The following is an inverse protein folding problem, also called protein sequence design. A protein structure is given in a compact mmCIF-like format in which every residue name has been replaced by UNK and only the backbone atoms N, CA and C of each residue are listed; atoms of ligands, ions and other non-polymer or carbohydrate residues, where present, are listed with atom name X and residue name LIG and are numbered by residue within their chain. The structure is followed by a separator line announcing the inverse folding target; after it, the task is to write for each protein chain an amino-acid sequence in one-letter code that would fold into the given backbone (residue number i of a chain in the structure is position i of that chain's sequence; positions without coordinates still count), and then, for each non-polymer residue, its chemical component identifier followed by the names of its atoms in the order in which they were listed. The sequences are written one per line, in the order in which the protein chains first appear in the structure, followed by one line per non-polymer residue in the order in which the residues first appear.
data_IF_914116742081
#
_entry.id   IF_914116742081
#
_cell.length_a   1.000
_cell.length_b   1.000
_cell.length_c   1.000
_cell.angle_alpha   90.00
_cell.angle_beta   90.00
_cell.angle_gamma   90.00
#
_symmetry.space_group_name_H-M   'P 1'
#
loop_
_entity.id
_entity.type
_entity.pdbx_description
1 polymer ?
#
# COMPACT_ATOMS: atom_id res chain seq x y z
N UNK A 1 34.38 22.76 70.88
CA UNK A 1 33.86 22.66 69.48
C UNK A 1 33.38 23.44 68.88
N UNK A 2 34.39 23.88 67.60
CA UNK A 2 33.59 25.00 66.98
C UNK A 2 32.81 24.43 65.66
N UNK A 3 31.26 24.57 65.54
CA UNK A 3 30.41 24.23 64.52
C UNK A 3 30.71 25.50 63.24
N UNK A 4 31.30 24.85 62.24
CA UNK A 4 31.74 25.54 60.72
C UNK A 4 30.76 24.93 60.33
N UNK A 5 29.59 25.84 60.21
CA UNK A 5 28.14 26.29 59.09
C UNK A 5 28.89 26.35 57.93
N UNK A 6 28.32 25.51 57.07
CA UNK A 6 28.21 25.68 56.01
C UNK A 6 27.11 26.79 54.83
N UNK A 7 27.38 27.70 54.43
CA UNK A 7 26.95 28.71 53.68
C UNK A 7 26.36 28.22 52.39
N UNK A 8 25.26 27.61 52.38
CA UNK A 8 24.55 27.08 50.70
C UNK A 8 24.20 28.33 50.03
N UNK A 9 25.32 28.79 48.92
CA UNK A 9 24.77 29.57 48.16
C UNK A 9 23.25 29.28 47.02
N UNK A 10 22.31 29.17 47.48
CA UNK A 10 21.23 29.40 46.56
C UNK A 10 20.91 30.08 45.45
N UNK A 11 21.97 29.64 44.87
CA UNK A 11 21.70 30.19 43.00
C UNK A 11 20.06 30.31 42.43
N UNK A 12 19.59 31.22 42.91
CA UNK A 12 18.02 30.92 42.17
C UNK A 12 18.08 31.57 40.66
N UNK A 13 17.68 30.20 39.92
CA UNK A 13 16.96 30.71 38.52
C UNK A 13 16.90 31.58 38.45
N UNK A 14 16.97 32.91 37.04
CA UNK A 14 15.83 33.82 36.92
C UNK A 14 15.07 33.59 35.97
N UNK A 15 13.99 34.46 35.99
CA UNK A 15 12.55 34.20 35.08
C UNK A 15 12.68 34.25 33.53
N UNK A 16 13.72 35.41 33.20
CA UNK A 16 14.62 35.34 32.24
C UNK A 16 15.21 33.82 31.62
N UNK A 17 16.35 33.58 32.11
CA UNK A 17 16.63 32.47 31.80
C UNK A 17 15.81 31.06 31.45
N UNK A 18 14.65 30.99 32.83
CA UNK A 18 13.64 29.62 32.12
C UNK A 18 13.07 29.87 30.91
N UNK A 19 12.59 31.23 30.54
CA UNK A 19 12.00 31.84 29.39
C UNK A 19 12.81 31.60 28.61
N UNK A 20 13.84 31.66 28.23
CA UNK A 20 14.96 31.28 27.13
C UNK A 20 15.03 30.23 26.75
N UNK A 21 15.24 29.43 28.17
CA UNK A 21 14.98 27.72 28.08
C UNK A 21 14.09 26.92 27.18
N UNK A 22 12.78 27.69 27.75
CA UNK A 22 11.82 27.32 27.27
C UNK A 22 11.45 27.27 26.20
N UNK A 23 11.53 28.54 25.27
CA UNK A 23 11.61 29.07 24.03
C UNK A 23 12.67 28.33 23.41
N UNK A 24 13.66 28.18 24.00
CA UNK A 24 14.79 27.44 22.63
C UNK A 24 14.35 25.99 22.85
N UNK A 25 13.72 25.28 23.35
CA UNK A 25 12.95 23.85 23.56
C UNK A 25 12.44 23.84 22.79
N UNK A 26 10.99 24.45 23.12
CA UNK A 26 9.78 24.37 21.57
C UNK A 26 10.08 24.94 20.27
N UNK A 27 11.04 26.10 19.74
CA UNK A 27 11.65 26.20 18.73
C UNK A 27 12.33 24.77 18.11
N UNK A 28 13.24 24.23 18.61
CA UNK A 28 14.06 23.02 18.60
C UNK A 28 12.72 21.95 18.32
N UNK A 29 11.98 21.84 18.96
CA UNK A 29 11.01 20.45 18.94
C UNK A 29 10.08 20.27 17.65
N UNK A 30 9.93 21.77 17.18
CA UNK A 30 8.77 22.06 15.94
C UNK A 30 9.63 21.82 14.97
N UNK A 31 10.84 21.91 14.47
CA UNK A 31 11.91 21.74 13.71
C UNK A 31 11.99 20.48 13.43
N UNK A 32 12.36 19.49 14.68
CA UNK A 32 12.52 18.03 14.63
C UNK A 32 11.26 17.15 14.11
N UNK A 33 10.10 17.69 14.69
CA UNK A 33 8.78 17.02 14.39
C UNK A 33 8.41 17.46 12.41
N UNK A 34 8.91 18.43 11.65
CA UNK A 34 9.30 18.44 10.27
C UNK A 34 10.00 17.28 9.99
N UNK A 35 11.13 17.51 10.44
CA UNK A 35 12.43 16.39 9.56
C UNK A 35 11.86 14.36 9.90
N UNK A 36 11.33 14.39 11.24
CA UNK A 36 10.81 13.46 11.79
C UNK A 36 9.54 12.45 10.67
N UNK A 37 8.68 13.52 10.36
CA UNK A 37 7.79 13.13 9.56
C UNK A 37 8.20 12.71 7.96
N UNK A 38 8.95 13.20 7.29
CA UNK A 38 9.72 13.10 6.07
C UNK A 38 10.28 11.51 6.37
N UNK A 39 11.26 11.27 7.53
CA UNK A 39 11.85 10.14 7.39
C UNK A 39 11.04 8.74 7.76
N UNK A 40 9.68 9.22 8.71
CA UNK A 40 8.59 8.02 8.39
C UNK A 40 8.46 7.78 7.06
N UNK A 41 7.79 8.59 6.23
CA UNK A 41 7.65 8.26 4.80
C UNK A 41 8.74 7.82 3.92
N UNK A 42 9.79 8.24 3.94
CA UNK A 42 10.62 7.40 3.05
C UNK A 42 10.72 6.12 3.69
N UNK A 43 10.57 5.46 5.03
CA UNK A 43 10.54 4.37 5.70
C UNK A 43 9.68 3.34 5.56
N UNK A 44 8.26 4.10 5.09
CA UNK A 44 7.11 3.26 4.84
C UNK A 44 6.90 3.18 3.47
N UNK A 45 7.90 4.28 2.93
CA UNK A 45 8.19 4.10 0.82
C UNK A 45 9.01 3.03 0.68
N UNK A 46 10.34 2.68 1.45
CA UNK A 46 11.26 1.50 1.41
C UNK A 46 10.63 0.44 1.57
N UNK A 47 10.14 0.67 2.21
CA UNK A 47 9.09 -1.08 3.19
C UNK A 47 8.15 -1.37 1.73
N UNK A 48 7.17 -0.35 1.18
CA UNK A 48 6.43 -0.45 -0.40
C UNK A 48 6.92 -1.02 -1.20
N UNK A 49 8.27 -0.25 -1.80
CA UNK A 49 8.85 -0.84 -3.12
C UNK A 49 9.33 -2.35 -2.66
N UNK A 50 10.31 -2.52 -1.38
CA UNK A 50 10.36 -3.93 -1.01
C UNK A 50 9.79 -4.91 -0.94
N UNK A 51 7.98 -4.50 -0.56
CA UNK A 51 7.03 -5.25 -0.53
C UNK A 51 6.45 -5.87 -1.85
N UNK A 52 6.41 -4.55 -2.89
CA UNK A 52 5.59 -4.98 -4.21
C UNK A 52 6.77 -5.68 -5.46
N UNK A 53 8.06 -5.49 -4.62
CA UNK A 53 9.69 -6.05 -5.12
C UNK A 53 9.17 -7.97 -4.81
N UNK A 54 8.69 -7.77 -3.65
CA UNK A 54 8.80 -9.29 -3.57
C UNK A 54 7.72 -10.39 -4.18
N UNK A 55 6.50 -8.99 -4.26
CA UNK A 55 5.68 -9.75 -4.43
C UNK A 55 6.18 -10.29 -6.19
N UNK A 56 6.31 -8.60 -7.36
CA UNK A 56 6.94 -9.12 -7.97
C UNK A 56 7.79 -10.65 -8.44
N UNK A 57 8.97 -10.72 -8.00
CA UNK A 57 10.05 -11.71 -7.95
C UNK A 57 8.73 -13.20 -7.83
N UNK A 58 7.93 -13.53 -6.62
CA UNK A 58 6.97 -14.44 -6.35
C UNK A 58 6.17 -14.84 -7.68
N UNK A 59 5.43 -13.67 -8.00
CA UNK A 59 4.36 -13.87 -9.36
C UNK A 59 5.19 -14.26 -10.64
N UNK A 60 6.41 -13.72 -11.09
CA UNK A 60 7.46 -14.39 -11.93
C UNK A 60 7.89 -15.86 -11.78
N UNK A 61 8.37 -16.08 -10.36
CA UNK A 61 8.15 -17.16 -10.20
C UNK A 61 7.54 -18.60 -10.56
N UNK A 62 6.11 -18.06 -10.47
CA UNK A 62 4.67 -18.00 -10.14
C UNK A 62 4.58 -18.46 -11.89
N UNK A 63 4.46 -17.63 -12.43
CA UNK A 63 4.39 -17.73 -14.09
C UNK A 63 5.15 -18.80 -14.89
N UNK A 64 6.67 -18.87 -14.16
CA UNK A 64 7.32 -19.82 -14.73
C UNK A 64 6.80 -21.79 -14.49
N UNK A 65 6.24 -21.77 -13.70
CA UNK A 65 5.63 -23.17 -13.32
C UNK A 65 4.06 -23.36 -14.17
N UNK A 66 3.49 -22.34 -13.98
CA UNK A 66 2.34 -22.07 -14.34
C UNK A 66 2.11 -21.54 -15.85
N UNK A 67 2.45 -20.89 -16.44
CA UNK A 67 2.52 -20.36 -17.74
C UNK A 67 2.05 -19.29 -17.98
N UNK A 68 1.05 -18.86 -16.74
CA UNK A 68 0.53 -17.64 -16.68
C UNK A 68 0.51 -17.02 -15.35
N UNK A 69 0.81 -15.47 -15.39
CA UNK A 69 0.57 -14.99 -13.93
C UNK A 69 -0.94 -15.36 -12.99
N UNK A 70 -0.50 -14.62 -12.06
CA UNK A 70 -1.28 -15.56 -10.58
C UNK A 70 -2.58 -14.26 -11.12
N UNK A 71 -3.74 -15.37 -10.89
CA UNK A 71 -5.12 -14.31 -10.73
C UNK A 71 -4.98 -13.47 -9.32
N UNK A 72 -5.72 -12.15 -9.15
CA UNK A 72 -6.28 -11.36 -7.83
C UNK A 72 -6.34 -11.98 -6.24
N UNK A 73 -6.94 -13.32 -6.79
CA UNK A 73 -7.08 -14.00 -5.48
C UNK A 73 -6.25 -14.39 -4.98
N UNK A 74 -4.83 -15.09 -5.45
CA UNK A 74 -3.73 -15.46 -5.24
C UNK A 74 -2.54 -14.16 -4.50
N UNK A 75 -3.32 -12.89 -5.11
CA UNK A 75 -2.18 -11.93 -4.71
C UNK A 75 -2.90 -11.19 -3.97
N UNK A 76 -3.58 -11.57 -2.81
CA UNK A 76 -4.18 -10.71 -1.87
C UNK A 76 -3.28 -10.56 -0.46
N UNK A 77 -3.55 -9.44 0.14
CA UNK A 77 -2.76 -9.73 1.59
C UNK A 77 -3.98 -9.99 2.58
N UNK A 78 -3.88 -11.10 2.72
CA UNK A 78 -4.57 -11.80 3.90
C UNK A 78 -3.78 -12.39 5.43
N UNK A 79 -3.94 -11.89 6.93
CA UNK A 79 -3.37 -12.33 7.70
C UNK A 79 -2.94 -13.55 8.09
N UNK A 80 -4.06 -14.81 7.75
CA UNK A 80 -3.82 -16.27 7.96
C UNK A 80 -3.75 -16.84 6.46
N UNK A 81 -3.83 -16.54 5.32
CA UNK A 81 -3.64 -16.97 4.43
C UNK A 81 -1.90 -17.26 3.40
N UNK A 82 -2.12 -18.44 2.84
CA UNK A 82 -0.12 -18.53 2.31
C UNK A 82 -0.34 -18.07 0.80
N UNK A 83 -1.55 -17.27 0.30
CA UNK A 83 -1.56 -16.79 -1.47
C UNK A 83 -0.73 -17.48 -1.93
N UNK A 84 0.38 -17.14 -2.84
CA UNK A 84 1.23 -17.38 -3.53
C UNK A 84 2.28 -18.61 -3.46
N UNK A 85 2.19 -19.58 -2.23
CA UNK A 85 3.16 -20.59 -1.95
C UNK A 85 3.01 -21.39 -2.94
N UNK A 86 3.95 -22.08 -3.33
CA UNK A 86 5.55 -22.06 -2.01
C UNK A 86 6.28 -21.02 -2.53
N UNK A 87 6.08 -19.79 -3.96
CA UNK A 87 6.94 -18.70 -3.87
C UNK A 87 7.13 -17.31 -3.17
N UNK A 88 5.67 -17.23 -2.29
CA UNK A 88 5.93 -16.10 -1.06
C UNK A 88 5.14 -16.72 -0.17
N UNK A 89 5.80 -16.89 1.01
CA UNK A 89 5.46 -17.12 2.55
C UNK A 89 4.23 -16.35 2.87
N UNK A 90 4.00 -15.53 2.37
CA UNK A 90 2.87 -14.79 3.20
C UNK A 90 2.73 -13.03 1.71
N UNK A 91 1.88 -12.48 0.72
CA UNK A 91 1.44 -11.22 0.59
C UNK A 91 1.95 -10.40 1.69
N UNK A 92 2.44 -9.16 1.86
CA UNK A 92 2.70 -7.95 2.23
C UNK A 92 1.52 -7.49 2.42
N UNK A 93 1.05 -6.80 3.03
CA UNK A 93 -0.02 -5.70 3.40
C UNK A 93 0.83 -4.10 3.09
N UNK A 94 0.13 -3.44 2.79
CA UNK A 94 0.83 -2.12 2.90
C UNK A 94 0.91 -1.60 3.95
N UNK A 95 1.81 -1.06 4.72
CA UNK A 95 2.34 -0.64 6.24
C UNK A 95 1.18 0.41 6.47
N UNK A 96 0.89 1.23 6.13
CA UNK A 96 0.06 2.43 6.52
C UNK A 96 -1.58 1.97 6.99
N UNK A 97 -1.74 1.27 5.89
CA UNK A 97 -2.89 1.15 5.43
C UNK A 97 -4.04 -0.44 5.42
N UNK A 98 -3.05 -1.27 5.51
CA UNK A 98 -2.88 -2.81 6.30
C UNK A 98 -3.71 -3.11 5.20
N UNK A 99 -3.89 -2.94 3.75
CA UNK A 99 -4.41 -4.39 2.65
C UNK A 99 -3.43 -3.73 1.48
N UNK A 100 -3.87 -4.70 0.38
CA UNK A 100 -3.20 -5.57 -0.86
C UNK A 100 -3.05 -4.23 -1.52
N UNK A 101 -1.80 -4.56 -1.97
CA UNK A 101 -1.11 -3.53 -3.13
C UNK A 101 -2.36 -3.75 -4.38
N UNK A 102 -2.59 -3.09 -4.98
CA UNK A 102 -3.26 -3.07 -6.20
C UNK A 102 -2.52 -3.35 -7.37
N UNK A 103 -2.79 -4.71 -7.63
CA UNK A 103 -2.98 -5.75 -8.65
C UNK A 103 -3.55 -6.14 -9.88
N UNK A 104 -3.13 -5.60 -10.78
CA UNK A 104 -3.75 -5.71 -12.47
C UNK A 104 -3.14 -6.13 -13.12
N UNK A 105 -4.09 -7.33 -13.77
CA UNK A 105 -3.33 -8.11 -15.14
C UNK A 105 -4.27 -8.33 -16.40
N UNK A 106 -4.18 -8.51 -17.20
CA UNK A 106 -4.79 -9.29 -18.47
C UNK A 106 -6.28 -9.65 -18.13
N UNK A 107 -7.53 -9.16 -18.79
CA UNK A 107 -8.44 -9.29 -18.61
C UNK A 107 -8.55 -10.74 -19.46
N UNK A 108 -8.27 -12.40 -18.61
CA UNK A 108 -8.19 -13.18 -18.91
C UNK A 108 -7.94 -14.26 -17.73
N UNK A 109 -8.75 -15.93 -17.65
CA UNK A 109 -8.48 -16.62 -16.78
C UNK A 109 -7.19 -17.10 -16.36
N UNK A 110 -6.08 -16.84 -17.18
CA UNK A 110 -4.65 -17.15 -18.18
C UNK A 110 -4.28 -15.87 -18.48
N UNK A 111 -3.70 -15.09 -17.27
CA UNK A 111 -3.03 -13.16 -17.77
C UNK A 111 -1.57 -13.54 -18.36
N UNK A 112 -1.30 -13.55 -19.61
CA UNK A 112 -0.10 -12.90 -20.16
C UNK A 112 0.84 -12.04 -19.70
N UNK A 113 -0.05 -10.70 -18.85
CA UNK A 113 0.76 -9.61 -18.11
C UNK A 113 0.39 -9.48 -16.84
N UNK A 114 1.03 -8.61 -16.06
CA UNK A 114 0.43 -8.29 -14.19
C UNK A 114 1.03 -6.36 -14.40
N UNK A 115 0.24 -5.50 -13.72
CA UNK A 115 0.88 -4.60 -12.93
C UNK A 115 0.80 -4.57 -11.29
N UNK A 116 1.33 -4.30 -10.57
CA UNK A 116 1.26 -3.88 -9.09
C UNK A 116 1.60 -2.29 -8.79
N UNK A 117 0.62 -2.00 -8.30
CA UNK A 117 0.47 -0.24 -7.94
C UNK A 117 0.19 -0.06 -6.24
N UNK A 118 0.91 1.25 -6.58
CA UNK A 118 0.88 1.47 -4.83
C UNK A 118 1.16 3.55 -5.01
N UNK A 119 1.04 3.85 -3.44
CA UNK A 119 1.00 5.33 -3.58
C UNK A 119 2.13 5.71 -2.80
N UNK A 120 3.33 6.10 -2.85
CA UNK A 120 4.62 6.75 -1.92
C UNK A 120 4.19 8.12 -1.46
N UNK A 121 4.45 8.36 -0.50
CA UNK A 121 3.55 9.36 0.86
C UNK A 121 5.01 10.70 0.30
N UNK A 122 6.22 10.06 0.36
CA UNK A 122 7.32 11.21 -0.38
C UNK A 122 7.35 11.35 -1.39
N UNK A 123 6.38 12.44 -1.88
CA UNK A 123 6.36 13.45 -3.18
C UNK A 123 7.92 14.01 -3.98
N UNK A 124 8.75 13.72 -3.31
CA UNK A 124 10.00 13.89 -3.38
C UNK A 124 10.87 12.60 -3.91
N UNK A 125 10.67 11.71 -3.83
CA UNK A 125 11.18 10.30 -4.15
C UNK A 125 11.31 10.50 -5.99
N UNK A 126 12.74 9.83 -6.61
CA UNK A 126 12.87 9.95 -7.89
C UNK A 126 12.06 8.59 -8.39
N UNK A 127 11.82 7.75 -7.44
CA UNK A 127 11.16 6.83 -8.33
C UNK A 127 9.37 7.12 -8.47
N UNK A 128 9.03 8.09 -8.33
CA UNK A 128 7.45 8.44 -7.92
C UNK A 128 7.01 8.57 -9.75
N UNK A 129 6.42 8.27 -10.07
CA UNK A 129 5.98 8.20 -11.98
C UNK A 129 4.74 9.44 -11.60
N UNK A 130 4.27 9.52 -13.10
CA UNK A 130 2.78 10.64 -13.18
C UNK A 130 1.92 9.81 -12.93
N UNK A 131 0.82 10.30 -12.20
CA UNK A 131 -0.36 9.59 -11.97
C UNK A 131 -0.87 8.35 -13.01
N UNK A 132 -1.08 7.43 -12.60
CA UNK A 132 -0.97 6.18 -13.28
C UNK A 132 -1.79 5.05 -12.87
N UNK A 133 -2.52 4.04 -13.62
CA UNK A 133 -2.96 3.45 -13.37
C UNK A 133 -5.00 3.33 -13.51
N UNK A 134 -5.49 2.71 -12.94
CA UNK A 134 -6.77 2.93 -12.98
C UNK A 134 -7.42 4.26 -12.08
N UNK A 135 -7.93 5.23 -12.62
CA UNK A 135 -8.23 6.71 -11.96
C UNK A 135 -7.10 7.26 -11.39
N UNK A 136 -6.31 7.09 -12.54
CA UNK A 136 -5.06 7.87 -12.36
C UNK A 136 -4.57 7.69 -10.71
N UNK A 137 -4.65 7.30 -9.94
CA UNK A 137 -5.13 7.18 -8.93
C UNK A 137 -3.28 6.71 -7.53
N UNK A 138 -2.42 6.38 -8.72
CA UNK A 138 -0.88 5.76 -8.37
C UNK A 138 0.02 6.93 -8.76
N UNK A 139 0.94 6.72 -7.73
CA UNK A 139 2.07 7.19 -8.38
C UNK A 139 3.65 6.49 -8.44
N UNK A 140 3.45 5.25 -8.36
CA UNK A 140 4.18 4.35 -8.30
C UNK A 140 3.71 2.96 -8.81
N UNK A 141 4.15 2.36 -9.56
CA UNK A 141 4.16 0.81 -10.00
C UNK A 141 5.16 -0.32 -10.58
N UNK A 142 5.10 -1.10 -10.42
CA UNK A 142 5.98 -2.19 -10.93
C UNK A 142 5.10 -2.91 -11.92
N UNK A 143 5.40 -3.71 -12.87
CA UNK A 143 5.16 -4.56 -14.16
C UNK A 143 5.73 -5.79 -14.04
N UNK A 144 5.07 -7.09 -15.24
CA UNK A 144 5.91 -7.67 -15.83
C UNK A 144 6.61 -7.07 -16.92
N UNK A 145 7.95 -7.67 -17.75
CA UNK A 145 8.55 -7.16 -18.68
C UNK A 145 7.74 -7.09 -20.05
N UNK A 146 6.38 -7.89 -19.97
CA UNK A 146 5.46 -7.84 -21.31
C UNK A 146 3.97 -7.47 -20.98
N UNK A 147 4.03 -6.69 -19.69
CA UNK A 147 3.09 -5.52 -19.60
C UNK A 147 3.18 -4.33 -20.36
N UNK A 148 1.26 -4.23 -21.61
CA UNK A 148 1.47 -2.86 -21.74
C UNK A 148 2.48 -1.45 -20.95
N UNK A 149 2.64 -0.65 -22.05
CA UNK A 149 2.88 0.86 -20.71
C UNK A 149 1.02 0.95 -20.02
N UNK A 150 1.37 1.16 -19.01
CA UNK A 150 0.27 1.50 -17.98
C UNK A 150 -0.56 3.13 -18.80
N UNK A 151 -1.72 3.29 -18.88
CA UNK A 151 -2.32 4.98 -18.61
C UNK A 151 -1.76 5.68 -17.72
N UNK A 152 -1.01 6.63 -17.95
CA UNK A 152 -0.31 7.81 -17.23
C UNK A 152 -0.01 8.90 -17.84
N UNK A 153 -0.55 9.84 -16.76
CA UNK A 153 -0.88 11.69 -17.28
C UNK A 153 -0.36 12.35 -16.04
N UNK A 154 -0.16 13.67 -16.91
CA UNK A 154 0.90 14.45 -15.52
C UNK A 154 -0.10 14.56 -14.62
N UNK A 155 0.53 15.12 -13.48
CA UNK A 155 0.14 14.54 -11.93
C UNK A 155 -0.58 16.09 -12.33
N UNK A 156 -1.56 16.15 -11.48
CA UNK A 156 -2.80 17.10 -11.86
C UNK A 156 -3.60 17.46 -12.74
N UNK A 157 -3.86 16.25 -14.01
CA UNK A 157 -4.62 16.49 -14.91
C UNK A 157 -6.07 15.97 -14.29
N UNK A 158 -6.52 15.89 -12.97
CA UNK A 158 -7.60 15.76 -12.66
C UNK A 158 -8.26 14.31 -13.15
N UNK A 159 -7.64 13.28 -13.01
CA UNK A 159 -7.78 11.78 -13.88
C UNK A 159 -9.00 11.11 -13.01
N UNK A 160 -10.44 11.77 -13.16
CA UNK A 160 -11.30 11.37 -12.67
C UNK A 160 -11.95 10.15 -13.33
N UNK A 161 -11.29 8.39 -13.12
CA UNK A 161 -12.10 7.64 -13.40
C UNK A 161 -13.35 7.24 -12.96
N UNK A 162 -14.43 6.75 -13.36
CA UNK A 162 -15.77 6.72 -13.45
C UNK A 162 -16.25 5.50 -12.17
N UNK A 163 -14.70 4.83 -11.50
CA UNK A 163 -14.98 3.72 -10.60
C UNK A 163 -15.67 2.51 -11.37
N UNK A 164 -15.94 2.33 -12.89
CA UNK A 164 -16.56 1.60 -13.85
C UNK A 164 -15.37 0.90 -13.96
N UNK A 165 -15.52 -0.95 -13.36
CA UNK A 165 -15.30 -1.58 -13.95
C UNK A 165 -14.29 -2.78 -12.90
N UNK A 166 -14.70 -2.74 -11.86
CA UNK A 166 -14.08 -3.72 -10.75
C UNK A 166 -15.41 -4.41 -10.51
N UNK A 167 -14.70 -5.77 -10.13
CA UNK A 167 -15.97 -6.34 -9.56
C UNK A 167 -15.83 -6.98 -8.14
N UNK A 168 -16.47 -7.87 -7.49
CA UNK A 168 -16.25 -8.70 -6.15
C UNK A 168 -17.50 -10.21 -6.54
N UNK A 169 -16.88 -10.96 -5.37
CA UNK A 169 -17.75 -11.94 -5.31
C UNK A 169 -18.14 -11.87 -4.25
N UNK A 170 -19.68 -12.08 -4.08
CA UNK A 170 -20.80 -12.15 -3.18
C UNK A 170 -21.87 -13.24 -3.57
N UNK A 171 -21.29 -13.80 -1.95
CA UNK A 171 -22.64 -15.09 -2.16
C UNK A 171 -22.49 -15.74 -3.42
N UNK A 172 -21.11 -15.77 -3.79
CA UNK A 172 -20.57 -17.03 -5.00
C UNK A 172 -21.15 -16.38 -6.43
N UNK A 173 -21.32 -14.82 -6.70
CA UNK A 173 -22.25 -13.84 -7.19
C UNK A 173 -20.80 -12.60 -7.37
N UNK A 174 -20.68 -12.67 -9.26
CA UNK A 174 -19.53 -11.35 -9.49
C UNK A 174 -20.75 -10.27 -9.17
N UNK A 175 -20.56 -9.21 -8.66
CA UNK A 175 -21.29 -8.02 -8.83
C UNK A 175 -20.11 -6.70 -8.45
N UNK A 176 -20.12 -5.78 -9.29
CA UNK A 176 -19.53 -4.44 -9.58
C UNK A 176 -19.77 -3.95 -8.51
N UNK A 177 -18.38 -3.49 -7.83
CA UNK A 177 -18.45 -2.73 -6.76
C UNK A 177 -17.60 -1.70 -6.69
N UNK A 178 -17.39 -0.35 -6.01
CA UNK A 178 -17.02 0.62 -5.82
C UNK A 178 -15.33 0.54 -5.70
N UNK A 179 -14.88 1.90 -5.82
CA UNK A 179 -13.74 2.57 -5.98
C UNK A 179 -13.90 3.48 -4.50
N UNK A 180 -12.43 3.16 -2.91
CA UNK A 180 -12.61 3.73 -2.55
C UNK A 180 -11.65 5.16 -2.41
N UNK A 181 -12.23 6.61 -2.33
CA UNK A 181 -10.85 7.29 -2.62
C UNK A 181 -10.38 7.89 -1.11
N UNK A 182 -10.84 7.32 -0.39
CA UNK A 182 -9.71 7.49 0.97
C UNK A 182 -8.72 6.68 1.30
N UNK A 183 -8.55 5.28 0.47
CA UNK A 183 -7.18 4.60 0.24
C UNK A 183 -7.75 3.62 -1.11
N UNK A 184 -6.49 4.81 -2.48
CA UNK A 184 -6.94 4.26 -3.62
C UNK A 184 -7.30 3.23 -4.47
N UNK A 185 -8.55 2.96 -4.43
CA UNK A 185 -8.31 0.87 -4.93
C UNK A 185 -9.81 0.72 -4.82
N UNK A 186 -9.80 -0.13 -5.28
CA UNK A 186 -11.59 -0.98 -5.45
C UNK A 186 -11.66 -1.26 -3.92
N UNK A 187 -13.31 -1.37 -3.37
CA UNK A 187 -13.50 -1.40 -1.71
C UNK A 187 -13.54 -2.87 -1.22
N UNK A 188 -12.86 -3.47 -1.77
CA UNK A 188 -12.81 -5.14 -0.78
C UNK A 188 -11.82 -5.85 -1.86
N UNK A 189 -11.25 -6.65 -1.42
CA UNK A 189 -9.72 -7.73 -2.40
C UNK A 189 -10.67 -8.84 -1.43
N UNK A 190 -10.06 -10.16 -2.83
CA UNK A 190 -9.63 -9.87 -3.97
C UNK A 190 -10.80 -9.23 -5.24
N UNK A 191 -10.48 -8.30 -5.79
CA UNK A 191 -11.15 -7.82 -6.79
C UNK A 191 -10.99 -8.23 -8.38
N UNK A 192 -11.83 -7.70 -9.27
CA UNK A 192 -11.45 -8.64 -10.45
C UNK A 192 -11.76 -7.32 -11.70
N UNK A 193 -10.85 -7.44 -12.70
CA UNK A 193 -11.25 -6.48 -13.76
C UNK A 193 -12.40 -6.46 -15.18
N UNK A 194 -13.27 -7.98 -14.32
CA UNK A 194 -13.83 -8.80 -14.97
C UNK A 194 -15.73 -8.95 -14.54
N UNK A 195 -16.81 -8.56 -15.24
CA UNK A 195 -18.03 -8.71 -14.88
C UNK A 195 -18.61 -10.19 -14.13
N UNK A 196 -17.49 -11.29 -14.61
CA UNK A 196 -17.74 -12.66 -14.09
C UNK A 196 -16.98 -12.82 -13.18
N UNK A 197 -16.37 -12.23 -12.93
CA UNK A 197 -14.87 -12.37 -11.89
C UNK A 197 -13.71 -13.52 -12.37
N UNK A 198 -13.64 -13.83 -14.13
CA UNK A 198 -13.39 -15.45 -14.00
C UNK A 198 -14.12 -16.46 -13.87
N UNK A 199 -15.02 -16.37 -13.88
CA UNK A 199 -15.95 -17.58 -12.83
C UNK A 199 -15.54 -17.81 -11.50
N UNK A 200 -14.49 -17.48 -10.85
CA UNK A 200 -14.01 -17.52 -9.56
C UNK A 200 -14.75 -17.19 -8.30
N UNK A 201 -16.04 -16.83 -8.17
CA UNK A 201 -16.71 -16.72 -7.07
C UNK A 201 -17.64 -18.16 -6.31
N UNK A 202 -17.31 -19.27 -7.41
CA UNK A 202 -18.40 -20.31 -6.80
C UNK A 202 -17.06 -21.75 -6.97
N UNK A 203 -16.79 -22.43 -6.59
CA UNK A 203 -16.51 -23.56 -6.56
C UNK A 203 -16.54 -24.71 -7.40
N UNK A 204 -15.93 -25.06 -8.49
CA UNK A 204 -16.97 -25.67 -9.72
C UNK A 204 -16.83 -27.31 -9.30
N UNK A 205 -16.25 -27.65 -8.17
CA UNK A 205 -16.56 -29.14 -7.48
C UNK A 205 -17.90 -29.49 -6.38
N UNK A 206 -17.73 -28.39 -5.54
CA UNK A 206 -18.52 -28.06 -4.43
C UNK A 206 -20.02 -26.93 -4.71
N UNK A 207 -19.80 -26.34 -5.81
CA UNK A 207 -20.53 -25.29 -5.86
C UNK A 207 -21.03 -24.18 -4.74
N UNK A 208 -19.99 -24.47 -3.96
CA UNK A 208 -19.51 -23.41 -2.68
C UNK A 208 -19.21 -22.13 -3.01
N UNK A 209 -19.87 -20.38 -2.43
CA UNK A 209 -18.89 -19.64 -2.86
C UNK A 209 -17.54 -19.86 -2.04
N UNK A 210 -16.86 -18.72 -2.96
CA UNK A 210 -14.94 -18.46 -2.58
C UNK A 210 -14.75 -17.67 -3.04
N UNK A 211 -13.13 -17.05 -2.50
CA UNK A 211 -13.10 -15.71 -2.77
C UNK A 211 -13.66 -14.51 -2.70
N UNK A 212 -14.58 -15.08 -1.48
CA UNK A 212 -15.62 -13.24 -1.58
C UNK A 212 -14.75 -12.39 -1.05
N UNK A 213 -15.01 -11.39 -1.51
CA UNK A 213 -14.52 -10.05 -1.77
C UNK A 213 -14.87 -9.49 -0.14
N UNK A 214 -13.68 -9.62 0.54
CA UNK A 214 -13.62 -8.93 1.91
C UNK A 214 -12.94 -7.06 1.93
N UNK A 215 -13.95 -6.74 2.80
CA UNK A 215 -13.27 -5.21 2.86
C UNK A 215 -12.26 -5.51 3.86
N UNK A 216 -10.91 -4.57 3.56
CA UNK A 216 -9.45 -4.38 4.40
C UNK A 216 -9.97 -4.52 6.04
N UNK A 217 -8.70 -5.37 6.29
CA UNK A 217 -8.88 -5.46 8.03
C UNK A 217 -8.27 -4.29 8.84
#
# INVERSE_FOLDING_TARGET
MSSLKRKVNASGVTLVELLVVVSILVFLMAVIMWYFRNQIFKGNDAKRKGDIHNIQVAVEEYEKDNNCYPLPSLVVCIPEDTGLKPYLSKVPCDPMTNASYFYEHEDSSCPSWYRIYTNLDNLTDIDINEECGPDYSFNFYESSPNAPDPDCVEIGSGGGGTGEDFYGCFGGVCQPINWDPSRPGPECDPNYGSGTCYGQCTNPDTGQPQNECQSWN
#
